data_IF_001539147208
#
_entry.id   IF_001539147208
#
_cell.length_a   1.000
_cell.length_b   1.000
_cell.length_c   1.000
_cell.angle_alpha   90.00
_cell.angle_beta   90.00
_cell.angle_gamma   90.00
#
_symmetry.space_group_name_H-M   'P 1'
#
loop_
_entity.id
_entity.type
_entity.pdbx_description
1 polymer ?
#
# COMPACT_ATOMS: atom_id res chain seq x y z
N UNK A 1 -18.82 -0.50 6.36
CA UNK A 1 -17.44 -0.14 6.80
C UNK A 1 -16.44 0.45 6.25
N UNK A 2 -15.91 1.66 6.26
CA UNK A 2 -15.01 2.13 5.44
C UNK A 2 -13.56 2.36 5.94
N UNK A 3 -12.85 2.16 5.15
CA UNK A 3 -11.09 1.97 4.84
C UNK A 3 -10.59 3.28 5.51
N UNK A 4 -11.53 4.31 5.19
CA UNK A 4 -11.19 5.61 5.37
C UNK A 4 -11.12 5.93 7.67
N UNK A 5 -12.20 4.92 7.77
CA UNK A 5 -12.61 4.71 9.43
C UNK A 5 -11.95 3.81 10.39
N UNK A 6 -11.17 2.81 9.38
CA UNK A 6 -10.35 2.08 10.05
C UNK A 6 -8.98 2.75 10.80
N UNK A 7 -9.21 2.32 12.38
CA UNK A 7 -7.72 2.54 12.97
C UNK A 7 -6.86 2.09 12.22
N UNK A 8 -6.52 1.09 12.02
CA UNK A 8 -5.38 0.38 10.79
C UNK A 8 -4.83 1.01 9.75
N UNK A 9 -5.60 1.93 9.46
CA UNK A 9 -5.10 2.75 8.04
C UNK A 9 -4.83 4.04 8.30
N UNK A 10 -6.01 4.06 9.70
CA UNK A 10 -5.10 5.87 9.90
C UNK A 10 -3.67 5.88 10.82
N UNK A 11 -3.51 4.81 11.07
CA UNK A 11 -1.92 4.52 12.21
C UNK A 11 -1.39 4.15 10.57
N UNK A 12 -1.52 3.25 9.49
CA UNK A 12 -0.54 3.18 8.20
C UNK A 12 -0.41 4.39 7.74
N UNK A 13 -1.11 5.26 7.78
CA UNK A 13 -0.78 6.41 7.22
C UNK A 13 0.09 7.68 7.67
N UNK A 14 0.05 7.92 8.97
CA UNK A 14 0.72 8.52 10.31
C UNK A 14 2.48 7.81 10.39
N UNK A 15 1.88 6.46 10.79
CA UNK A 15 3.17 5.64 11.01
C UNK A 15 4.46 6.07 10.03
N UNK A 16 3.84 5.67 8.59
CA UNK A 16 4.87 5.19 7.75
C UNK A 16 5.27 7.19 7.26
N UNK A 17 4.72 8.23 7.33
CA UNK A 17 4.59 9.70 7.17
C UNK A 17 5.65 10.09 8.38
N UNK A 18 5.47 9.29 9.86
CA UNK A 18 6.83 9.38 10.47
C UNK A 18 8.04 8.65 10.74
N UNK A 19 8.19 7.72 9.55
CA UNK A 19 9.31 6.58 9.83
C UNK A 19 8.93 5.34 10.96
N UNK A 20 8.15 5.77 11.78
CA UNK A 20 7.48 4.36 12.37
C UNK A 20 7.72 3.17 12.12
N UNK A 21 7.19 2.97 10.92
CA UNK A 21 6.32 2.12 10.18
C UNK A 21 7.20 1.87 9.25
N UNK A 22 8.12 0.45 9.24
CA UNK A 22 8.60 0.12 7.95
C UNK A 22 7.53 -0.67 7.07
N UNK A 23 7.31 -0.21 6.20
CA UNK A 23 6.64 -1.38 4.98
C UNK A 23 7.53 -2.42 4.46
N UNK A 24 6.79 -3.77 4.46
CA UNK A 24 7.19 -4.58 3.97
C UNK A 24 7.50 -4.37 2.89
N UNK A 25 9.10 -4.71 2.15
CA UNK A 25 9.46 -5.34 0.79
C UNK A 25 8.66 -5.41 -0.25
N UNK A 26 8.48 -5.19 -1.35
CA UNK A 26 7.83 -5.89 -2.38
C UNK A 26 9.11 -6.80 -3.02
N UNK A 27 8.88 -8.38 -3.43
CA UNK A 27 9.46 -8.92 -4.35
C UNK A 27 9.44 -8.39 -5.80
N UNK A 28 10.30 -8.26 -6.19
CA UNK A 28 10.42 -7.80 -7.62
C UNK A 28 10.13 -8.71 -8.33
N UNK A 29 10.33 -10.11 -8.04
CA UNK A 29 10.04 -11.32 -8.78
C UNK A 29 8.52 -11.57 -9.00
N UNK A 30 8.18 -11.39 -8.16
CA UNK A 30 6.59 -11.53 -7.71
C UNK A 30 5.31 -10.72 -8.14
N UNK A 31 4.17 -10.52 -8.49
CA UNK A 31 3.18 -9.85 -8.91
C UNK A 31 2.86 -9.04 -8.01
N UNK A 32 3.25 -7.48 -7.81
CA UNK A 32 2.66 -6.55 -6.93
C UNK A 32 1.32 -5.97 -6.86
N UNK A 33 0.69 -6.51 -5.34
CA UNK A 33 -0.51 -6.21 -5.54
C UNK A 33 -0.28 -5.20 -4.15
N UNK A 34 -1.20 -3.85 -5.08
CA UNK A 34 -1.37 -2.68 -4.36
C UNK A 34 -2.95 -3.07 -3.32
N UNK A 35 -2.48 -2.56 -2.73
CA UNK A 35 -3.94 -2.67 -1.12
C UNK A 35 -4.56 -1.72 -1.94
N UNK A 36 -6.21 -1.71 -1.43
CA UNK A 36 -7.17 -0.26 -1.65
C UNK A 36 -6.20 0.62 -0.55
N UNK A 37 -6.28 2.06 -0.96
CA UNK A 37 -6.03 3.11 -0.40
C UNK A 37 -4.12 3.36 -0.23
N UNK A 38 -3.59 1.93 -0.49
CA UNK A 38 -2.09 2.08 -0.36
C UNK A 38 -1.63 3.79 -1.22
N UNK A 39 -0.76 4.44 -0.36
CA UNK A 39 -0.20 5.80 -0.63
C UNK A 39 1.13 5.50 -0.45
N UNK A 40 2.03 4.40 0.25
CA UNK A 40 3.42 5.04 0.10
C UNK A 40 4.20 3.64 -1.02
N UNK A 41 4.80 3.68 -1.41
CA UNK A 41 6.05 3.14 -2.27
C UNK A 41 6.61 2.55 -1.07
N UNK A 42 6.96 0.55 -1.50
CA UNK A 42 7.42 -0.81 -0.78
C UNK A 42 8.49 -1.16 -1.63
N UNK A 43 8.60 -0.59 -2.73
CA UNK A 43 10.15 -0.76 -3.68
C UNK A 43 11.36 -1.00 -2.45
N UNK A 44 12.65 -1.61 -2.76
CA UNK A 44 13.12 -1.63 -2.11
C UNK A 44 14.06 -0.69 -2.52
N UNK A 45 14.80 0.14 -1.55
CA UNK A 45 15.48 1.09 -1.93
C UNK A 45 14.96 2.27 -2.90
N UNK A 46 13.78 2.78 -2.90
CA UNK A 46 13.10 3.71 -3.67
C UNK A 46 13.29 4.90 -2.85
N UNK A 47 13.93 6.01 -3.75
CA UNK A 47 13.97 7.07 -2.45
C UNK A 47 12.42 7.99 -2.03
N UNK A 48 11.76 7.73 -2.90
CA UNK A 48 10.06 7.98 -2.67
C UNK A 48 9.62 7.03 -1.68
N UNK A 49 9.94 6.37 -0.64
CA UNK A 49 9.31 5.07 -0.21
C UNK A 49 8.08 5.85 0.86
N UNK A 50 9.03 7.04 1.48
CA UNK A 50 8.19 7.54 2.52
C UNK A 50 7.30 8.72 2.29
N UNK A 51 7.51 9.03 0.81
CA UNK A 51 6.56 10.08 -0.17
C UNK A 51 5.12 9.57 0.11
N UNK A 52 4.25 10.58 0.36
CA UNK A 52 2.69 9.74 0.74
C UNK A 52 2.01 10.57 -1.11
N UNK A 53 1.68 9.75 -1.91
CA UNK A 53 0.62 9.83 -2.88
C UNK A 53 -0.62 10.08 -2.39
N UNK A 54 -0.88 11.14 -3.19
CA UNK A 54 -2.70 11.56 -3.01
C UNK A 54 -3.52 10.47 -3.02
N UNK A 55 -3.10 9.35 -3.91
CA UNK A 55 -4.30 8.43 -4.47
C UNK A 55 -3.55 7.53 -4.87
N UNK A 56 -3.65 5.98 -4.50
CA UNK A 56 -3.46 4.86 -4.76
C UNK A 56 -2.90 4.94 -6.54
N UNK A 57 -3.80 5.64 -7.05
CA UNK A 57 -3.74 5.68 -8.98
C UNK A 57 -2.07 6.19 -9.06
N UNK A 58 -1.69 7.08 -8.21
CA UNK A 58 -0.73 8.34 -8.00
C UNK A 58 0.70 6.87 -7.84
N UNK A 59 0.22 6.42 -6.94
CA UNK A 59 1.35 5.26 -6.42
C UNK A 59 1.12 4.27 -7.61
N UNK A 60 0.30 3.96 -8.15
CA UNK A 60 0.55 2.80 -9.66
C UNK A 60 1.09 3.12 -10.56
N UNK A 61 1.02 4.77 -11.26
CA UNK A 61 1.78 5.13 -11.86
C UNK A 61 3.23 5.65 -11.66
N UNK A 62 3.58 6.00 -9.91
CA UNK A 62 4.93 5.44 -9.70
C UNK A 62 5.49 4.21 -10.46
N UNK A 63 4.90 3.62 -9.95
CA UNK A 63 5.75 1.97 -9.66
C UNK A 63 5.60 1.79 -11.30
N UNK A 64 4.80 1.92 -12.50
CA UNK A 64 4.67 1.22 -13.97
C UNK A 64 5.99 2.66 -14.36
N UNK A 65 6.20 3.57 -13.90
CA UNK A 65 6.98 4.63 -14.62
C UNK A 65 8.55 4.13 -14.21
N UNK A 66 8.66 4.12 -13.11
CA UNK A 66 9.74 3.83 -12.31
C UNK A 66 10.60 2.22 -12.00
N UNK A 67 9.66 1.13 -12.21
CA UNK A 67 10.38 0.06 -11.99
C UNK A 67 9.30 -1.02 -12.92
N UNK A 68 9.08 -0.09 -14.11
CA UNK A 68 8.76 -0.50 -15.19
C UNK A 68 8.93 -2.57 -15.99
N UNK A 69 10.24 -3.01 -15.70
CA UNK A 69 10.23 -4.38 -15.97
C UNK A 69 9.57 -5.04 -15.00
N UNK A 70 8.96 -4.74 -14.03
CA UNK A 70 7.38 -5.49 -13.43
C UNK A 70 6.51 -5.42 -14.52
N UNK A 71 6.18 -5.76 -15.21
CA UNK A 71 4.76 -6.18 -15.95
C UNK A 71 4.04 -7.00 -15.34
N UNK A 72 4.34 -7.90 -13.99
CA UNK A 72 3.72 -7.90 -13.10
C UNK A 72 3.01 -7.13 -11.97
N UNK A 73 2.12 -5.82 -12.22
CA UNK A 73 1.50 -4.95 -11.73
C UNK A 73 0.46 -6.01 -11.10
N UNK A 74 -0.25 -6.24 -10.47
CA UNK A 74 -1.42 -6.98 -10.34
C UNK A 74 -2.28 -6.22 -9.62
N UNK A 75 -3.07 -5.31 -10.52
CA UNK A 75 -3.66 -4.14 -9.61
C UNK A 75 -4.91 -5.06 -8.85
N UNK A 76 -4.75 -5.51 -7.72
CA UNK A 76 -6.66 -6.04 -7.04
C UNK A 76 -7.12 -4.89 -6.94
N UNK A 77 -7.90 -4.48 -8.10
CA UNK A 77 -9.23 -3.76 -8.61
C UNK A 77 -8.85 -3.23 -9.75
N UNK A 78 -9.92 -3.39 -10.53
CA UNK A 78 -10.32 -2.60 -11.45
C UNK A 78 -10.68 -0.93 -11.05
N UNK A 79 -10.34 -0.25 -12.09
CA UNK A 79 -11.09 1.65 -11.51
C UNK A 79 -12.56 1.44 -11.42
N UNK A 80 -12.99 1.72 -10.08
CA UNK A 80 -14.34 1.54 -9.45
C UNK A 80 -14.27 1.57 -7.56
N UNK A 81 -15.40 1.68 -7.84
CA UNK A 81 -15.36 1.01 -6.03
C UNK A 81 -15.53 0.43 -5.36
N UNK A 82 -14.40 -0.31 -4.79
CA UNK A 82 -14.00 -1.48 -4.26
C UNK A 82 -15.49 -2.24 -3.44
N UNK A 83 -15.58 -3.28 -3.73
CA UNK A 83 -16.40 -4.19 -2.34
C UNK A 83 -15.67 -4.20 -1.33
N UNK A 84 -16.90 -4.65 -0.51
CA UNK A 84 -16.43 -4.81 0.97
C UNK A 84 -15.56 -5.68 1.52
N UNK A 85 -15.47 -7.00 0.58
CA UNK A 85 -14.95 -8.18 0.95
C UNK A 85 -13.43 -7.44 0.43
N UNK A 86 -13.50 -6.61 -0.71
CA UNK A 86 -11.71 -5.85 -1.03
C UNK A 86 -11.73 -4.78 0.32
N UNK A 87 -12.22 -4.67 0.98
CA UNK A 87 -12.17 -3.53 1.53
C UNK A 87 -11.38 -4.32 3.21
N UNK A 88 -12.29 -5.12 3.63
CA UNK A 88 -11.75 -6.34 4.32
C UNK A 88 -10.79 -7.11 4.91
N UNK A 89 -10.04 -6.91 3.40
CA UNK A 89 -8.82 -7.44 2.93
C UNK A 89 -7.75 -6.95 3.13
N UNK A 90 -7.95 -5.42 2.57
CA UNK A 90 -7.09 -4.10 2.46
C UNK A 90 -6.89 -4.13 4.43
N UNK A 91 -7.68 -3.93 4.72
CA UNK A 91 -7.78 -3.80 6.46
C UNK A 91 -6.82 -4.89 7.32
N UNK A 92 -7.23 -6.19 6.66
CA UNK A 92 -6.39 -7.39 7.57
C UNK A 92 -5.14 -7.02 7.27
N UNK A 93 -5.16 -6.89 6.14
CA UNK A 93 -3.63 -6.45 5.40
C UNK A 93 -2.93 -5.19 6.50
N UNK A 94 -3.49 -4.09 6.48
CA UNK A 94 -2.98 -2.95 7.57
C UNK A 94 -3.13 -3.39 9.01
N UNK A 95 -4.26 -3.91 9.50
CA UNK A 95 -3.61 -4.33 10.89
C UNK A 95 -2.39 -5.79 10.97
N UNK A 96 -2.18 -6.49 10.31
CA UNK A 96 -1.20 -7.03 9.89
C UNK A 96 0.13 -6.59 10.25
N UNK A 97 0.75 -5.38 9.26
CA UNK A 97 1.44 -4.72 9.59
C UNK A 97 1.69 -3.80 10.46
N UNK A 98 0.52 -2.92 10.96
CA UNK A 98 0.76 -1.91 12.19
C UNK A 98 0.89 -2.71 13.38
N UNK A 99 0.25 -4.26 13.77
CA UNK A 99 0.38 -5.09 15.15
C UNK A 99 1.53 -5.48 15.25
N UNK A 100 2.36 -5.73 14.31
CA UNK A 100 3.58 -6.64 13.94
C UNK A 100 4.78 -5.79 14.81
N UNK A 101 4.85 -4.63 15.35
CA UNK A 101 6.12 -3.52 15.74
C UNK A 101 5.67 -3.14 17.04
N UNK A 102 4.39 -4.00 18.48
CA UNK A 102 4.51 -3.53 19.31
C UNK A 102 4.99 -4.79 20.25
N UNK A 103 5.76 -5.67 19.94
CA UNK A 103 6.26 -7.14 20.68
C UNK A 103 8.19 -6.33 20.82
#
# INVERSE_FOLDING_TARGET
>A
MSLKKSKYYQNYLDAVAKGRLTLPDIDPTEPLILKVGEVYCRYPDCPERQKRYSATNNLRHHYKVHFADNESLITAGKSGTPSMEVIMDAISWYKSITTTHDE
#
